data_IF_067649343802
#
_entry.id   IF_067649343802
#
_cell.length_a   1.000
_cell.length_b   1.000
_cell.length_c   1.000
_cell.angle_alpha   90.00
_cell.angle_beta   90.00
_cell.angle_gamma   90.00
#
_symmetry.space_group_name_H-M   'P 1'
#
loop_
_entity.id
_entity.type
_entity.pdbx_description
1 polymer ?
#
# COMPACT_ATOMS: atom_id res chain seq x y z
N UNK A 1 -57.71 -26.59 -5.78
CA UNK A 1 -57.00 -27.50 -6.60
C UNK A 1 -55.66 -26.02 -7.37
N UNK A 2 -56.32 -25.32 -7.91
CA UNK A 2 -55.24 -24.24 -8.57
C UNK A 2 -54.79 -23.06 -7.87
N UNK A 3 -55.60 -22.63 -6.45
CA UNK A 3 -55.18 -21.84 -5.61
C UNK A 3 -54.00 -22.07 -4.66
N UNK A 4 -53.34 -23.31 -4.10
CA UNK A 4 -52.38 -24.27 -3.97
C UNK A 4 -51.20 -24.35 -4.37
N UNK A 5 -51.24 -24.36 -5.71
CA UNK A 5 -50.41 -24.11 -7.15
C UNK A 5 -49.28 -22.87 -6.84
N UNK A 6 -50.20 -21.70 -6.59
CA UNK A 6 -50.24 -19.97 -6.94
C UNK A 6 -49.12 -19.18 -5.53
N UNK A 7 -49.63 -20.20 -4.39
CA UNK A 7 -49.30 -19.91 -3.01
C UNK A 7 -48.08 -20.75 -2.75
N UNK A 8 -47.47 -21.80 -3.29
CA UNK A 8 -46.44 -22.76 -3.62
C UNK A 8 -45.23 -22.18 -4.68
N UNK A 9 -45.55 -21.32 -5.63
CA UNK A 9 -44.95 -20.43 -6.27
C UNK A 9 -44.31 -18.98 -5.41
N UNK A 10 -45.44 -18.28 -4.89
CA UNK A 10 -44.73 -17.80 -4.29
C UNK A 10 -44.15 -17.76 -3.04
N UNK A 11 -44.24 -18.46 -2.49
CA UNK A 11 -43.44 -19.09 -1.54
C UNK A 11 -41.42 -19.60 -1.85
N UNK A 12 -41.53 -20.43 -2.76
CA UNK A 12 -40.18 -21.04 -3.26
C UNK A 12 -39.82 -19.42 -4.09
N UNK A 13 -40.44 -18.77 -4.69
CA UNK A 13 -39.55 -17.12 -4.86
C UNK A 13 -39.27 -16.35 -3.57
N UNK A 14 -39.99 -16.47 -2.86
CA UNK A 14 -39.66 -15.83 -1.83
C UNK A 14 -38.22 -16.50 -1.07
N UNK A 15 -37.79 -17.61 -0.87
CA UNK A 15 -36.88 -18.43 -0.43
C UNK A 15 -35.89 -18.03 -1.59
N UNK A 16 -35.72 -17.83 -2.79
CA UNK A 16 -35.09 -17.63 -3.61
C UNK A 16 -34.43 -16.42 -3.90
N UNK A 17 -35.52 -15.37 -3.61
CA UNK A 17 -35.21 -14.06 -3.48
C UNK A 17 -33.87 -13.64 -2.22
N UNK A 18 -34.57 -14.35 -0.97
CA UNK A 18 -33.91 -14.47 0.35
C UNK A 18 -32.16 -14.74 0.23
N UNK A 19 -32.14 -16.05 -0.45
CA UNK A 19 -30.54 -17.00 -0.61
C UNK A 19 -29.79 -15.85 -1.38
N UNK A 20 -30.76 -15.51 -2.78
CA UNK A 20 -29.85 -14.69 -3.42
C UNK A 20 -29.46 -13.11 -2.85
N UNK A 21 -29.94 -12.87 -1.83
CA UNK A 21 -29.66 -11.50 -1.22
C UNK A 21 -28.49 -12.05 -0.08
N UNK A 22 -28.90 -13.30 0.66
CA UNK A 22 -27.98 -13.27 1.58
C UNK A 22 -26.38 -13.65 0.64
N UNK A 23 -26.41 -14.46 -0.70
CA UNK A 23 -25.55 -14.41 -1.31
C UNK A 23 -24.15 -13.60 -1.58
N UNK A 24 -25.18 -12.68 -2.30
CA UNK A 24 -24.88 -11.06 -2.60
C UNK A 24 -23.89 -10.61 -0.86
N UNK A 25 -24.52 -10.55 -0.15
CA UNK A 25 -23.90 -9.90 1.18
C UNK A 25 -22.90 -10.83 1.47
N UNK A 26 -22.70 -11.98 1.62
CA UNK A 26 -21.43 -12.55 1.67
C UNK A 26 -20.61 -12.19 0.81
N UNK A 27 -20.47 -12.42 -0.80
CA UNK A 27 -19.67 -11.91 -1.52
C UNK A 27 -19.23 -10.56 -1.21
N UNK A 28 -19.95 -9.41 -0.89
CA UNK A 28 -19.84 -8.22 -0.70
C UNK A 28 -18.62 -7.79 0.61
N UNK A 29 -19.07 -8.69 1.98
CA UNK A 29 -18.18 -9.07 3.00
C UNK A 29 -16.52 -9.66 2.86
N UNK A 30 -16.60 -10.72 1.85
CA UNK A 30 -15.48 -10.99 1.14
C UNK A 30 -14.61 -10.01 0.65
N UNK A 31 -15.04 -9.89 -0.40
CA UNK A 31 -14.37 -8.81 -1.21
C UNK A 31 -13.88 -8.08 -0.62
N UNK A 32 -14.77 -6.77 0.59
CA UNK A 32 -14.22 -5.98 1.63
C UNK A 32 -13.33 -6.27 2.71
N UNK A 33 -13.53 -7.83 2.62
CA UNK A 33 -11.94 -8.42 3.85
C UNK A 33 -10.73 -8.29 2.99
N UNK A 34 -11.15 -9.04 1.71
CA UNK A 34 -9.73 -9.39 0.74
C UNK A 34 -9.41 -7.49 0.25
N UNK A 35 -10.14 -6.73 0.00
CA UNK A 35 -9.56 -5.68 -0.15
C UNK A 35 -8.51 -5.04 0.76
N UNK A 36 -9.44 -5.62 2.50
CA UNK A 36 -8.44 -5.00 3.73
C UNK A 36 -7.03 -5.57 3.12
N UNK A 37 -6.94 -6.95 3.39
CA UNK A 37 -5.77 -7.45 3.17
C UNK A 37 -4.62 -7.08 2.26
N UNK A 38 -5.12 -6.51 1.18
CA UNK A 38 -4.41 -6.40 0.26
C UNK A 38 -3.90 -4.73 0.32
N UNK A 39 -4.71 -4.28 0.94
CA UNK A 39 -4.08 -2.80 1.46
C UNK A 39 -3.14 -2.79 2.51
N UNK A 40 -3.34 -4.31 3.53
CA UNK A 40 -2.20 -3.99 4.51
C UNK A 40 -0.61 -5.00 4.07
N UNK A 41 -1.03 -5.60 3.20
CA UNK A 41 -0.02 -6.40 2.61
C UNK A 41 0.76 -5.46 1.95
N UNK A 42 0.44 -4.84 1.12
CA UNK A 42 0.90 -3.46 0.11
C UNK A 42 1.15 -2.55 1.11
N UNK A 43 0.70 -2.17 2.36
CA UNK A 43 1.70 -1.36 3.48
C UNK A 43 2.91 -1.65 3.90
N UNK A 44 2.56 -3.24 3.91
CA UNK A 44 4.04 -4.02 4.69
C UNK A 44 4.90 -4.43 4.02
N UNK A 45 4.65 -4.85 2.67
CA UNK A 45 5.43 -4.70 1.66
C UNK A 45 6.13 -3.24 1.16
N UNK A 46 5.57 -1.93 1.30
CA UNK A 46 6.12 -0.83 1.13
C UNK A 46 7.15 -0.34 2.01
N UNK A 47 7.05 -0.53 3.62
CA UNK A 47 7.55 -0.40 4.38
C UNK A 47 9.28 -0.93 4.52
N UNK A 48 8.82 -2.46 4.29
CA UNK A 48 9.58 -3.50 3.97
C UNK A 48 10.53 -2.92 2.49
N UNK A 49 9.77 -2.77 1.81
CA UNK A 49 11.42 -1.98 0.70
C UNK A 49 12.02 -0.73 0.99
N UNK A 50 11.33 -0.02 1.73
CA UNK A 50 12.12 1.08 2.24
C UNK A 50 13.14 0.59 3.17
N UNK A 51 12.78 -0.26 3.87
CA UNK A 51 14.17 -0.84 5.27
C UNK A 51 15.35 -1.50 3.87
N UNK A 52 14.87 -2.25 3.22
CA UNK A 52 15.83 -2.87 2.41
C UNK A 52 16.52 -2.07 1.34
N UNK A 53 16.30 -0.73 1.02
CA UNK A 53 17.04 0.06 0.23
C UNK A 53 17.46 0.95 1.30
N UNK A 54 17.13 1.03 2.41
CA UNK A 54 18.28 2.43 3.61
C UNK A 54 19.03 0.85 3.85
N UNK A 55 19.25 -0.15 3.79
CA UNK A 55 19.91 -1.31 4.43
C UNK A 55 21.21 -0.91 3.25
N UNK A 56 20.61 -1.24 2.16
CA UNK A 56 21.44 -1.46 0.82
C UNK A 56 22.16 -0.03 0.87
N UNK A 57 22.06 0.74 1.16
CA UNK A 57 22.75 2.00 1.08
C UNK A 57 23.74 2.03 2.17
N UNK A 58 22.96 1.95 3.57
CA UNK A 58 24.42 1.29 4.56
C UNK A 58 25.32 -0.08 4.08
N UNK A 59 25.32 -0.75 3.43
CA UNK A 59 25.95 -1.79 2.89
C UNK A 59 27.23 -0.87 2.04
N UNK A 60 26.81 0.23 0.90
CA UNK A 60 27.47 0.42 0.16
C UNK A 60 28.29 1.26 0.82
N UNK A 61 28.64 2.23 1.92
CA UNK A 61 28.70 2.81 2.96
C UNK A 61 29.96 2.12 3.58
N UNK A 62 29.83 1.14 4.08
CA UNK A 62 30.19 -0.17 4.53
C UNK A 62 31.44 -0.48 3.48
N UNK A 63 31.30 -0.72 2.68
CA UNK A 63 31.80 -1.20 1.11
C UNK A 63 32.59 -0.56 0.79
N UNK A 64 32.70 1.05 0.99
CA UNK A 64 33.51 2.10 0.73
C UNK A 64 33.46 1.93 -1.07
N UNK A 65 32.14 1.67 -1.71
CA UNK A 65 31.86 1.74 -2.96
C UNK A 65 31.20 3.23 -3.27
N UNK A 66 32.14 3.45 -4.64
CA UNK A 66 30.76 4.43 -5.63
C UNK A 66 29.67 4.06 -5.38
N UNK A 67 28.56 4.74 -5.42
CA UNK A 67 26.95 4.56 -5.81
C UNK A 67 26.54 5.00 -6.86
N UNK A 68 26.48 3.90 -7.53
CA UNK A 68 25.51 4.22 -8.75
C UNK A 68 24.91 5.58 -9.28
N UNK A 69 25.34 6.49 -10.03
CA UNK A 69 24.48 7.33 -10.15
C UNK A 69 22.97 6.98 -10.54
N UNK A 70 22.45 6.52 -11.11
CA UNK A 70 20.91 5.53 -11.41
C UNK A 70 20.68 5.29 -9.51
N UNK A 71 20.96 5.03 -8.90
CA UNK A 71 20.70 4.74 -7.32
C UNK A 71 20.29 6.84 -6.71
N UNK A 72 20.95 7.08 -6.86
CA UNK A 72 21.54 8.60 -6.40
C UNK A 72 19.92 9.32 -7.11
N UNK A 73 19.75 9.14 -8.44
CA UNK A 73 19.08 9.98 -9.02
C UNK A 73 17.25 9.54 -8.28
N UNK A 74 17.53 8.18 -8.44
CA UNK A 74 16.33 7.21 -8.11
C UNK A 74 15.72 7.99 -6.53
N UNK A 75 16.79 7.88 -5.25
CA UNK A 75 16.45 8.26 -4.35
C UNK A 75 16.18 9.63 -4.26
N UNK A 76 16.53 10.67 -5.41
CA UNK A 76 15.95 11.98 -5.03
C UNK A 76 15.05 12.50 -5.69
N UNK A 77 14.37 11.55 -6.57
CA UNK A 77 13.39 11.82 -7.85
C UNK A 77 12.30 11.33 -6.97
N UNK A 78 12.18 9.89 -5.76
CA UNK A 78 11.56 9.25 -5.18
C UNK A 78 11.23 10.75 -3.57
N UNK A 79 12.11 11.19 -3.32
CA UNK A 79 12.25 12.19 -2.26
C UNK A 79 11.08 13.19 -2.66
N UNK A 80 11.63 13.64 -3.76
CA UNK A 80 11.12 14.81 -4.59
C UNK A 80 9.47 14.65 -4.53
N UNK A 81 8.97 13.19 -5.07
CA UNK A 81 7.92 13.11 -5.29
C UNK A 81 7.64 13.24 -4.19
N UNK A 82 7.43 12.40 -3.24
CA UNK A 82 7.62 12.43 -1.50
C UNK A 82 6.84 14.28 -1.05
N UNK A 83 7.75 14.84 -1.30
CA UNK A 83 7.91 16.23 -0.60
C UNK A 83 6.66 17.23 -1.83
N UNK A 84 6.66 17.07 -2.69
CA UNK A 84 5.46 17.54 -3.90
C UNK A 84 3.97 17.34 -3.39
N UNK A 85 4.16 16.12 -3.18
CA UNK A 85 2.62 14.84 -2.51
C UNK A 85 2.43 15.32 -1.03
N UNK A 86 3.38 15.97 -0.12
CA UNK A 86 2.93 15.76 1.08
C UNK A 86 2.29 17.05 1.47
N UNK A 87 1.71 18.45 0.86
CA UNK A 87 1.33 19.35 1.09
C UNK A 87 -0.50 18.57 0.98
N UNK A 88 -0.77 18.38 -0.44
CA UNK A 88 -1.76 16.97 -0.58
C UNK A 88 -1.93 16.33 0.17
N UNK A 89 -1.23 15.83 1.08
CA UNK A 89 -1.62 14.58 2.37
C UNK A 89 -1.47 14.80 3.94
N UNK A 90 -1.11 16.20 3.99
CA UNK A 90 -1.18 16.38 5.15
C UNK A 90 -1.88 16.75 5.78
N UNK A 91 -3.22 17.03 5.55
CA UNK A 91 -4.67 17.24 6.39
C UNK A 91 -4.50 15.92 7.56
N UNK A 92 -4.47 14.74 6.63
CA UNK A 92 -4.68 13.23 7.51
C UNK A 92 -3.24 13.11 8.59
N UNK A 93 -3.80 13.15 9.73
CA UNK A 93 -2.32 12.26 10.89
C UNK A 93 -1.97 11.43 10.38
N UNK A 94 -2.69 10.62 9.79
CA UNK A 94 -1.81 9.61 9.76
C UNK A 94 -1.37 9.20 8.24
N UNK A 95 -1.78 9.93 7.24
CA UNK A 95 -0.79 9.99 6.01
C UNK A 95 0.69 11.26 6.61
N UNK A 96 0.18 11.99 7.17
CA UNK A 96 1.43 12.82 7.78
C UNK A 96 3.24 11.76 8.14
N UNK A 97 2.31 10.94 9.14
CA UNK A 97 3.40 9.72 9.94
C UNK A 97 3.97 9.09 8.57
N UNK A 98 3.24 8.63 7.40
CA UNK A 98 3.43 7.78 6.74
C UNK A 98 4.61 8.56 5.59
N UNK A 99 4.13 9.74 4.96
CA UNK A 99 4.88 10.74 4.37
C UNK A 99 6.47 11.20 5.28
N UNK A 100 6.17 11.26 6.33
CA UNK A 100 7.20 11.80 7.11
C UNK A 100 8.55 10.92 7.05
N UNK A 101 7.93 9.46 7.70
CA UNK A 101 8.62 8.04 7.35
C UNK A 101 9.58 7.76 5.72
N UNK A 102 8.85 7.93 5.19
CA UNK A 102 9.26 8.26 3.82
C UNK A 102 10.69 9.33 2.93
N UNK A 103 10.02 10.22 4.33
CA UNK A 103 11.48 11.48 3.75
C UNK A 103 12.26 11.33 4.61
N UNK A 104 11.99 10.41 5.83
CA UNK A 104 13.46 10.18 6.90
C UNK A 104 14.19 9.31 6.10
N UNK A 105 13.41 8.00 5.91
CA UNK A 105 14.15 7.07 5.08
C UNK A 105 14.85 7.55 3.65
N UNK A 106 13.98 8.06 2.53
CA UNK A 106 14.73 8.17 1.34
C UNK A 106 15.16 9.62 1.86
N UNK A 107 15.50 10.76 2.70
CA UNK A 107 16.53 11.15 3.39
C UNK A 107 18.08 11.20 3.41
N UNK A 108 17.52 10.03 4.33
CA UNK A 108 19.03 9.58 4.74
C UNK A 108 20.06 8.57 3.81
N UNK A 109 19.11 7.80 3.11
CA UNK A 109 19.46 7.12 2.15
C UNK A 109 20.03 8.23 1.03
N UNK A 110 19.63 9.21 0.54
CA UNK A 110 20.14 10.42 0.00
C UNK A 110 21.53 11.13 0.60
N UNK A 111 21.36 11.24 1.60
CA UNK A 111 22.52 11.57 2.68
C UNK A 111 23.86 10.78 2.19
N UNK A 112 23.42 9.47 2.60
CA UNK A 112 24.05 8.31 2.94
C UNK A 112 25.23 8.32 1.17
N UNK A 113 24.51 7.89 0.20
CA UNK A 113 24.76 8.01 -1.25
C UNK A 113 25.76 9.56 -1.62
N UNK A 114 25.65 10.65 -1.27
CA UNK A 114 25.81 11.81 -1.49
C UNK A 114 27.33 11.73 -0.90
N UNK A 115 27.20 11.29 0.46
CA UNK A 115 28.27 11.05 1.19
C UNK A 115 29.69 10.21 0.65
N UNK A 116 28.99 9.12 -0.08
CA UNK A 116 30.14 8.17 -0.95
C UNK A 116 30.47 9.05 -2.02
N UNK A 117 29.61 9.36 -2.32
CA UNK A 117 30.08 10.38 -3.94
C UNK A 117 30.97 10.94 -3.46
N UNK A 118 30.98 11.89 -2.45
CA UNK A 118 32.28 12.75 -2.34
C UNK A 118 32.73 12.49 -1.75
N UNK A 119 32.99 10.57 -0.61
CA UNK A 119 34.24 10.54 0.02
C UNK A 119 35.14 9.51 -0.73
N UNK A 120 34.18 8.63 -1.88
CA UNK A 120 34.96 7.97 -2.34
C UNK A 120 34.67 8.12 -3.88
#
# INVERSE_FOLDING_TARGET
>A
MIQLNHDALAITNYYDQRSSVKFKQSIGLQLQKRKELLYNLGAISSYSSMLIFFWHGVMILLSKQQPKHTLVLYAASTLFSILVMAPYKWDKKWMRIKTSVGITIFGLSLLIYLFCLWAY
#
